data_IF_268859367971
#
_entry.id   IF_268859367971
#
_cell.length_a   1.000
_cell.length_b   1.000
_cell.length_c   1.000
_cell.angle_alpha   90.00
_cell.angle_beta   90.00
_cell.angle_gamma   90.00
#
_symmetry.space_group_name_H-M   'P 1'
#
loop_
_entity.id
_entity.type
_entity.pdbx_description
1 polymer ?
#
# COMPACT_ATOMS: atom_id res chain seq x y z
N UNK A 1 22.38 26.76 2.64
CA UNK A 1 22.16 25.33 3.27
C UNK A 1 20.91 25.46 3.77
N UNK A 2 19.84 26.58 4.27
CA UNK A 2 18.43 26.58 4.50
C UNK A 2 18.34 26.70 3.17
N UNK A 3 18.02 27.00 2.13
CA UNK A 3 17.41 27.31 1.32
C UNK A 3 17.04 25.93 0.23
N UNK A 4 17.16 24.81 1.13
CA UNK A 4 17.24 23.38 0.32
C UNK A 4 16.11 22.83 1.00
N UNK A 5 15.55 23.34 1.93
CA UNK A 5 14.21 22.29 2.61
C UNK A 5 13.05 22.81 2.29
N UNK A 6 13.19 23.86 1.50
CA UNK A 6 11.95 24.76 0.96
C UNK A 6 11.40 24.45 -0.37
N UNK A 7 11.88 22.86 -1.41
CA UNK A 7 11.42 22.81 -2.34
C UNK A 7 11.34 21.10 -2.06
N UNK A 8 10.56 20.42 -0.68
CA UNK A 8 9.88 19.43 -0.72
C UNK A 8 8.63 19.72 -1.00
N UNK A 9 7.99 19.39 -2.53
CA UNK A 9 7.03 18.87 -2.79
C UNK A 9 5.78 19.02 -2.10
N UNK A 10 5.22 19.58 -1.05
CA UNK A 10 3.94 19.43 -0.24
C UNK A 10 3.24 17.62 -1.00
N UNK A 11 2.96 17.90 -2.22
CA UNK A 11 2.68 16.50 -2.98
C UNK A 11 3.49 14.98 -2.39
N UNK A 12 5.04 15.18 -2.95
CA UNK A 12 5.81 14.17 -1.92
C UNK A 12 5.74 13.81 -0.72
N UNK A 13 5.81 14.90 -0.40
CA UNK A 13 5.68 14.74 1.39
C UNK A 13 4.53 14.03 1.72
N UNK A 14 3.46 14.41 1.27
CA UNK A 14 2.15 13.88 1.47
C UNK A 14 2.22 12.27 0.89
N UNK A 15 2.67 11.49 -0.42
CA UNK A 15 2.92 10.41 -0.95
C UNK A 15 3.40 9.58 0.40
N UNK A 16 4.54 10.01 0.70
CA UNK A 16 5.50 9.43 1.66
C UNK A 16 4.53 9.35 2.97
N UNK A 17 3.95 10.58 3.69
CA UNK A 17 2.61 10.18 4.58
C UNK A 17 1.97 9.04 4.58
N UNK A 18 1.41 8.93 3.29
CA UNK A 18 0.22 8.29 3.09
C UNK A 18 0.63 6.60 3.12
N UNK A 19 2.15 6.50 2.04
CA UNK A 19 2.85 5.48 2.14
C UNK A 19 2.94 4.59 3.51
N UNK A 20 3.85 5.65 4.64
CA UNK A 20 4.60 5.55 5.98
C UNK A 20 2.68 4.49 6.65
N UNK A 21 1.73 5.39 6.52
CA UNK A 21 0.92 4.85 7.43
C UNK A 21 0.10 3.71 6.70
N UNK A 22 0.27 3.76 4.97
CA UNK A 22 -0.29 2.46 4.62
C UNK A 22 0.76 1.59 5.17
N UNK A 23 1.81 1.15 5.49
CA UNK A 23 2.67 0.09 6.12
C UNK A 23 2.22 -0.16 7.56
N UNK A 24 1.61 0.83 8.01
CA UNK A 24 1.44 0.71 9.64
C UNK A 24 -0.10 -0.06 9.27
N UNK A 25 -1.00 0.27 8.75
CA UNK A 25 -2.28 -1.03 8.31
C UNK A 25 -1.78 -1.80 8.13
N UNK A 26 -1.08 -2.36 7.44
CA UNK A 26 -0.60 -3.29 6.72
C UNK A 26 -0.60 -4.65 8.13
N UNK A 27 0.95 -3.58 8.77
CA UNK A 27 1.71 -4.00 10.50
C UNK A 27 0.28 -4.56 10.91
N UNK A 28 -0.88 -3.69 11.26
CA UNK A 28 -1.85 -3.63 12.09
C UNK A 28 -2.76 -4.88 11.39
N UNK A 29 -3.31 -4.92 10.30
CA UNK A 29 -4.41 -6.01 9.74
C UNK A 29 -3.33 -7.03 9.77
N UNK A 30 -1.88 -7.38 9.65
CA UNK A 30 -1.94 -8.63 9.32
C UNK A 30 -1.49 -9.35 10.68
N UNK A 31 -1.45 -8.54 11.79
CA UNK A 31 -1.39 -9.16 13.69
C UNK A 31 -2.60 -8.96 13.73
N UNK A 32 -3.47 -8.13 13.67
CA UNK A 32 -5.16 -8.64 13.92
C UNK A 32 -5.50 -10.22 12.57
N UNK A 33 -5.21 -10.09 11.59
CA UNK A 33 -5.06 -11.32 11.00
C UNK A 33 -4.41 -12.87 11.59
N UNK A 34 -3.47 -12.41 12.52
CA UNK A 34 -2.85 -13.90 13.44
C UNK A 34 -4.09 -13.89 14.44
N UNK A 35 -4.72 -12.97 14.36
CA UNK A 35 -5.31 -13.41 16.28
C UNK A 35 -6.82 -13.74 15.77
N UNK A 36 -7.21 -13.51 14.54
CA UNK A 36 -8.96 -13.22 14.15
C UNK A 36 -8.77 -14.77 13.50
N UNK A 37 -7.68 -15.07 12.46
CA UNK A 37 -8.36 -15.93 11.30
C UNK A 37 -8.73 -15.74 10.64
N UNK A 38 -9.57 -14.65 10.23
CA UNK A 38 -9.97 -14.12 9.01
C UNK A 38 -9.23 -14.11 7.59
N UNK A 39 -9.79 -14.65 6.83
CA UNK A 39 -9.57 -14.51 5.30
C UNK A 39 -9.44 -13.33 5.19
N UNK A 40 -10.72 -12.70 5.25
CA UNK A 40 -10.72 -11.01 5.09
C UNK A 40 -9.86 -9.99 5.48
N UNK A 41 -9.16 -10.67 6.46
CA UNK A 41 -7.73 -9.36 7.22
C UNK A 41 -6.58 -9.91 6.20
N UNK A 42 -6.68 -11.00 5.77
CA UNK A 42 -5.26 -11.39 4.64
C UNK A 42 -5.85 -10.34 3.21
N UNK A 43 -6.43 -10.42 2.68
CA UNK A 43 -6.74 -9.40 1.58
C UNK A 43 -6.69 -8.21 1.44
N UNK A 44 -7.31 -7.53 2.60
CA UNK A 44 -7.03 -6.05 3.40
C UNK A 44 -5.64 -5.72 3.40
N UNK A 45 -4.88 -6.64 4.24
CA UNK A 45 -3.45 -6.75 4.26
C UNK A 45 -2.04 -6.94 3.02
N UNK A 46 -2.80 -7.57 2.04
CA UNK A 46 -2.17 -7.40 0.93
C UNK A 46 -2.91 -6.03 0.24
N UNK A 47 -4.14 -5.33 0.39
CA UNK A 47 -4.33 -4.31 -0.35
C UNK A 47 -3.58 -3.07 0.26
N UNK A 48 -3.24 -3.27 1.60
CA UNK A 48 -2.03 -1.54 2.07
C UNK A 48 -0.66 -2.29 2.03
N UNK A 49 -0.60 -3.17 1.92
CA UNK A 49 1.19 -3.96 1.20
C UNK A 49 1.29 -3.33 -0.63
N UNK A 50 0.05 -3.69 -1.45
CA UNK A 50 0.09 -2.95 -2.78
C UNK A 50 0.36 -1.15 -2.89
N UNK A 51 -0.35 -0.91 -1.65
CA UNK A 51 -0.03 0.67 -1.73
C UNK A 51 0.86 1.21 -1.24
N UNK A 52 1.59 0.71 -0.23
CA UNK A 52 3.03 0.98 0.06
C UNK A 52 4.09 0.60 -1.41
N UNK A 53 4.07 -0.53 -2.32
CA UNK A 53 4.75 -0.73 -3.00
C UNK A 53 4.56 0.04 -4.31
N UNK A 54 2.90 0.81 -4.28
CA UNK A 54 2.49 1.57 -5.18
C UNK A 54 3.83 2.83 -5.19
N UNK A 55 3.60 3.52 -3.83
CA UNK A 55 4.16 4.74 -3.34
C UNK A 55 5.52 4.48 -3.51
N UNK A 56 6.38 3.73 -3.76
CA UNK A 56 7.65 3.34 -3.77
C UNK A 56 7.98 3.58 -5.14
N UNK A 57 6.57 2.48 -5.61
CA UNK A 57 7.21 3.10 -7.20
C UNK A 57 7.07 3.96 -8.29
N UNK A 58 5.96 4.98 -7.59
CA UNK A 58 5.82 6.39 -7.97
C UNK A 58 6.93 7.42 -7.60
N UNK A 59 7.72 7.07 -6.40
CA UNK A 59 8.86 7.64 -5.78
C UNK A 59 10.01 6.66 -6.30
N UNK A 60 10.05 5.76 -7.11
CA UNK A 60 11.27 5.35 -7.69
C UNK A 60 12.77 6.14 -7.98
N UNK A 61 12.30 7.42 -8.47
CA UNK A 61 13.81 8.23 -8.99
C UNK A 61 14.12 8.90 -7.84
N UNK A 62 13.53 8.88 -6.13
CA UNK A 62 14.02 9.72 -5.17
C UNK A 62 15.38 8.05 -4.83
N UNK A 63 15.14 7.19 -5.12
CA UNK A 63 15.82 5.88 -4.57
C UNK A 63 16.96 5.46 -5.87
N UNK A 64 16.37 5.25 -7.11
CA UNK A 64 17.42 5.09 -7.93
C UNK A 64 17.51 6.06 -9.21
N UNK A 65 18.27 7.29 -8.77
CA UNK A 65 18.14 8.23 -10.00
C UNK A 65 18.47 7.62 -11.22
N UNK A 66 17.46 7.53 -12.50
CA UNK A 66 18.35 6.94 -13.63
C UNK A 66 16.93 5.94 -14.27
N UNK A 67 16.22 5.93 -13.49
CA UNK A 67 14.82 4.59 -14.26
C UNK A 67 13.96 5.53 -15.35
N UNK A 68 14.44 6.10 -16.04
CA UNK A 68 13.43 6.83 -17.44
C UNK A 68 12.61 6.34 -17.57
N UNK A 69 12.82 4.84 -17.76
CA UNK A 69 11.75 4.19 -19.02
C UNK A 69 11.24 3.44 -17.99
N UNK A 70 10.72 3.16 -16.69
CA UNK A 70 9.16 2.77 -16.52
C UNK A 70 8.01 3.27 -16.65
N UNK A 71 6.82 2.84 -16.78
CA UNK A 71 5.67 3.52 -17.20
C UNK A 71 4.84 3.44 -15.61
N UNK A 72 5.05 4.40 -14.81
CA UNK A 72 4.93 4.67 -13.84
C UNK A 72 3.60 4.87 -13.67
N UNK A 73 3.03 6.11 -14.40
CA UNK A 73 1.41 5.96 -14.41
C UNK A 73 0.99 4.95 -14.93
N UNK A 74 1.30 3.86 -15.61
CA UNK A 74 0.51 2.74 -16.01
C UNK A 74 0.64 1.75 -14.95
N UNK A 75 1.78 1.54 -14.63
CA UNK A 75 2.00 0.55 -13.17
C UNK A 75 0.68 1.57 -12.32
N UNK A 76 0.80 2.72 -11.74
CA UNK A 76 -0.02 2.97 -10.67
C UNK A 76 -1.90 2.85 -10.67
N UNK A 77 -2.03 2.89 -12.07
CA UNK A 77 -3.39 2.40 -12.72
C UNK A 77 -3.66 1.33 -11.95
N UNK A 78 -2.28 -0.12 -12.77
CA UNK A 78 -2.84 -1.04 -12.08
C UNK A 78 -2.80 -1.81 -10.86
N UNK A 79 -2.33 -0.83 -10.22
CA UNK A 79 -1.93 -1.10 -8.93
C UNK A 79 -3.21 -0.52 -8.16
N UNK A 80 -4.09 0.77 -8.58
CA UNK A 80 -5.32 0.76 -7.87
C UNK A 80 -6.35 0.28 -7.97
N UNK A 81 -6.26 -0.55 -9.62
CA UNK A 81 -7.48 -1.53 -10.55
C UNK A 81 -7.15 -3.07 -8.78
N UNK A 82 -5.63 -3.52 -8.90
CA UNK A 82 -5.48 -4.68 -7.72
C UNK A 82 -5.53 -4.17 -6.46
N UNK A 83 -5.75 -2.96 -5.93
CA UNK A 83 -5.92 -2.83 -4.05
C UNK A 83 -7.82 -2.63 -4.35
N UNK A 84 -8.65 -1.67 -5.41
CA UNK A 84 -9.85 -1.94 -5.39
C UNK A 84 -10.87 -3.47 -5.43
N UNK A 85 -9.90 -4.11 -6.23
CA UNK A 85 -9.87 -5.79 -6.53
C UNK A 85 -10.19 -6.43 -5.09
N UNK A 86 -8.75 -5.99 -4.30
CA UNK A 86 -8.83 -6.95 -3.00
C UNK A 86 -9.62 -6.58 -2.17
N UNK A 87 -9.90 -5.30 -2.18
CA UNK A 87 -11.15 -4.27 -0.97
C UNK A 87 -12.21 -5.12 -1.79
N UNK A 88 -12.94 -4.80 -3.00
CA UNK A 88 -13.64 -5.76 -3.15
C UNK A 88 -14.11 -7.08 -2.95
N UNK A 89 -12.57 -8.27 -2.74
CA UNK A 89 -12.92 -9.20 -2.77
C UNK A 89 -12.93 -9.65 -1.15
N UNK A 90 -11.98 -8.54 -0.10
CA UNK A 90 -12.14 -8.60 1.08
C UNK A 90 -13.49 -8.70 1.08
N UNK A 91 -14.73 -7.77 1.22
CA UNK A 91 -15.68 -7.51 1.37
C UNK A 91 -16.57 -8.28 1.35
N UNK A 92 -16.58 -9.06 0.36
CA UNK A 92 -17.69 -10.51 -0.22
C UNK A 92 -16.67 -11.62 0.33
N UNK A 93 -15.62 -11.43 0.87
CA UNK A 93 -14.98 -12.85 1.69
C UNK A 93 -16.11 -12.81 2.63
N UNK A 94 -16.48 -14.31 2.82
CA UNK A 94 -17.05 -14.57 4.27
C UNK A 94 -16.17 -15.04 4.81
N UNK A 95 -16.05 -15.12 6.21
CA UNK A 95 -15.19 -15.02 7.23
C UNK A 95 -15.33 -16.99 7.51
N UNK A 96 -14.34 -18.01 6.98
CA UNK A 96 -14.49 -19.34 7.48
C UNK A 96 -13.77 -19.16 9.12
N UNK A 97 -15.29 -18.66 9.71
CA UNK A 97 -14.84 -19.14 11.15
C UNK A 97 -14.15 -20.43 11.01
N UNK A 98 -12.80 -20.46 11.30
CA UNK A 98 -12.32 -22.06 12.22
C UNK A 98 -13.23 -22.22 13.72
N UNK A 99 -14.34 -22.95 13.53
CA UNK A 99 -14.78 -23.69 14.69
C UNK A 99 -13.46 -24.39 14.81
N UNK A 100 -13.20 -24.10 15.68
CA UNK A 100 -12.04 -24.97 16.59
C UNK A 100 -12.87 -25.42 17.39
N UNK A 101 -13.36 -26.69 17.14
CA UNK A 101 -14.16 -27.66 18.16
C UNK A 101 -13.39 -27.82 19.77
#
# INVERSE_FOLDING_TARGET
MIKMISEIDIYTLLQFVVGAFSLILFAVSITAFKKSGSRRLLMVSAAFFLYFVKVLLLNVDVFIPDLQNVPVDLMSIIFDFLILLLFFVAIISKDKVSEKE
#
